data_IF_426940578151
#
_entry.id   IF_426940578151
#
_cell.length_a   1.000
_cell.length_b   1.000
_cell.length_c   1.000
_cell.angle_alpha   90.00
_cell.angle_beta   90.00
_cell.angle_gamma   90.00
#
_symmetry.space_group_name_H-M   'P 1'
#
loop_
_entity.id
_entity.type
_entity.pdbx_description
1 polymer ?
#
# COMPACT_ATOMS: atom_id res chain seq x y z
N UNK A 1 2.94 -5.88 14.14
CA UNK A 1 2.60 -4.67 15.02
C UNK A 1 1.81 -3.77 14.27
N UNK A 2 0.48 -3.39 13.69
CA UNK A 2 -0.12 -2.38 12.92
C UNK A 2 0.54 -1.07 12.62
N UNK A 3 1.11 0.11 12.32
CA UNK A 3 1.49 0.78 11.49
C UNK A 3 0.39 1.97 11.62
N UNK A 4 0.86 3.18 12.22
CA UNK A 4 -0.57 4.24 12.10
C UNK A 4 -0.07 4.78 10.91
N UNK A 5 -1.09 4.61 9.83
CA UNK A 5 -0.64 5.27 8.25
C UNK A 5 -2.18 6.48 8.45
N UNK A 6 -1.36 7.48 8.28
CA UNK A 6 -1.76 9.22 7.61
C UNK A 6 -1.86 9.74 5.91
N UNK A 7 -3.29 9.91 5.73
CA UNK A 7 -2.69 10.74 4.54
C UNK A 7 -1.91 12.18 4.71
N UNK A 8 -1.54 12.25 3.35
CA UNK A 8 -0.71 13.44 3.30
C UNK A 8 -1.47 14.95 4.03
N UNK A 9 -2.89 14.98 4.28
CA UNK A 9 -3.46 15.73 4.67
C UNK A 9 -3.90 15.53 5.97
N UNK A 10 -3.55 14.84 6.84
CA UNK A 10 -4.08 14.50 8.18
C UNK A 10 -4.96 13.78 8.95
N UNK A 11 -5.97 14.32 7.82
CA UNK A 11 -7.44 13.90 8.00
C UNK A 11 -8.27 12.86 8.43
N UNK A 12 -7.14 11.89 7.77
CA UNK A 12 -7.53 10.25 7.64
C UNK A 12 -6.45 9.16 8.15
N UNK A 13 -6.86 8.37 9.22
CA UNK A 13 -6.06 7.26 9.71
C UNK A 13 -6.82 6.55 9.57
N UNK A 14 -5.55 5.24 9.29
CA UNK A 14 -5.80 4.16 9.07
C UNK A 14 -4.73 3.15 9.80
N UNK A 15 -4.95 2.00 10.20
CA UNK A 15 -3.93 1.08 10.95
C UNK A 15 -3.76 -0.34 10.62
N UNK A 16 -3.09 0.07 9.12
CA UNK A 16 -3.32 -1.42 8.15
C UNK A 16 -1.49 -2.14 8.92
N UNK A 17 -1.51 -3.52 7.99
CA UNK A 17 -0.55 -3.89 7.96
C UNK A 17 0.25 -3.34 6.76
N UNK A 18 1.09 -2.11 6.90
CA UNK A 18 1.70 -1.97 5.69
C UNK A 18 3.21 -2.41 5.43
N UNK A 19 3.12 -2.85 4.07
CA UNK A 19 4.10 -3.98 3.11
C UNK A 19 4.84 -3.10 2.06
N UNK A 20 6.49 -2.86 2.09
CA UNK A 20 6.79 -2.77 0.63
C UNK A 20 7.67 -3.78 0.25
N UNK A 21 7.01 -4.61 -0.58
CA UNK A 21 7.94 -5.30 -1.45
C UNK A 21 9.12 -4.98 -2.30
N UNK A 22 9.98 -5.55 -2.30
CA UNK A 22 11.43 -4.83 -3.23
C UNK A 22 11.54 -5.58 -4.35
N UNK A 23 10.50 -6.42 -5.06
CA UNK A 23 10.56 -6.70 -6.33
C UNK A 23 9.02 -7.83 -6.16
N UNK A 24 8.79 -8.24 -7.65
CA UNK A 24 7.40 -8.28 -8.30
C UNK A 24 7.17 -9.79 -7.57
N UNK A 25 8.09 -10.05 -7.27
CA UNK A 25 7.90 -11.76 -6.91
C UNK A 25 7.67 -11.59 -5.26
N UNK A 26 8.18 -11.20 -4.34
CA UNK A 26 7.44 -10.59 -3.22
C UNK A 26 6.19 -9.92 -3.22
N UNK A 27 5.77 -9.06 -4.74
CA UNK A 27 4.56 -8.50 -4.88
C UNK A 27 3.32 -10.02 -4.45
N UNK A 28 3.93 -10.83 -5.63
CA UNK A 28 2.74 -11.97 -5.99
C UNK A 28 2.88 -12.47 -4.62
N UNK A 29 3.72 -12.67 -3.70
CA UNK A 29 3.29 -13.66 -2.62
C UNK A 29 2.56 -12.72 -1.78
N UNK A 30 2.17 -11.23 -1.92
CA UNK A 30 1.66 -10.68 -0.89
C UNK A 30 0.11 -10.48 -1.60
N UNK A 31 -0.11 -10.73 -3.35
CA UNK A 31 -1.20 -10.67 -3.48
C UNK A 31 -2.09 -12.34 -3.71
N UNK A 32 -1.24 -13.03 -3.26
CA UNK A 32 -1.58 -14.80 -3.12
C UNK A 32 -1.94 -14.46 -1.87
N UNK A 33 -1.64 -13.89 -0.76
CA UNK A 33 -1.79 -14.06 1.03
C UNK A 33 -3.13 -13.27 1.37
N UNK A 34 -2.90 -12.06 0.69
CA UNK A 34 -4.12 -11.42 1.27
C UNK A 34 -5.90 -10.95 -0.16
N UNK A 35 -6.59 -11.33 0.98
CA UNK A 35 -8.06 -11.45 0.44
C UNK A 35 -8.24 -9.52 -0.25
N UNK A 36 -8.03 -8.42 0.57
CA UNK A 36 -8.41 -7.68 0.57
C UNK A 36 -6.68 -6.69 0.60
N UNK A 37 -5.99 -5.81 -0.67
CA UNK A 37 -5.11 -5.06 -0.49
C UNK A 37 -5.57 -3.68 -1.01
N UNK A 38 -5.37 -2.50 -0.44
CA UNK A 38 -4.81 -1.64 -1.02
C UNK A 38 -3.46 -0.87 -1.09
N UNK A 39 -3.73 -0.18 -1.85
CA UNK A 39 -1.98 0.16 -2.89
C UNK A 39 -2.05 1.72 -2.47
N UNK A 40 -0.83 1.93 -1.78
CA UNK A 40 -0.79 3.41 -1.77
C UNK A 40 0.54 3.98 -2.40
N UNK A 41 0.53 5.16 -3.22
CA UNK A 41 1.44 5.66 -3.41
C UNK A 41 1.64 7.02 -2.34
N UNK A 42 2.02 7.99 -3.19
CA UNK A 42 2.52 9.40 -2.69
C UNK A 42 1.26 10.02 -1.94
N UNK A 43 0.32 9.46 -1.58
CA UNK A 43 -1.17 9.58 -0.63
C UNK A 43 -1.44 10.95 -1.41
N UNK A 44 -1.76 11.68 -2.62
CA UNK A 44 -2.33 12.33 -2.79
C UNK A 44 -3.52 12.03 -3.39
N UNK A 45 -4.45 10.96 -3.55
CA UNK A 45 -5.49 10.78 -3.93
C UNK A 45 -6.67 11.15 -2.08
N UNK A 46 -7.43 11.84 -2.75
CA UNK A 46 -8.68 12.67 -1.56
C UNK A 46 -9.74 11.12 -1.85
N UNK A 47 -9.39 10.15 -2.39
CA UNK A 47 -10.96 9.67 -2.00
C UNK A 47 -10.75 8.62 -0.89
N UNK A 48 -11.85 8.32 0.45
CA UNK A 48 -11.82 7.65 1.17
C UNK A 48 -11.69 6.35 1.31
N UNK A 49 -11.41 5.80 0.10
CA UNK A 49 -11.01 4.26 -0.40
C UNK A 49 -10.14 3.88 0.24
N UNK A 50 -9.42 4.82 1.26
CA UNK A 50 -7.77 3.93 1.29
C UNK A 50 -8.06 4.11 2.75
N UNK A 51 -8.37 3.91 3.72
CA UNK A 51 -8.59 3.48 4.90
C UNK A 51 -9.38 1.85 4.77
N UNK A 52 -8.26 0.96 4.96
CA UNK A 52 -8.09 -0.55 5.61
C UNK A 52 -7.67 -0.82 6.52
N UNK A 53 -8.10 -1.60 7.47
CA UNK A 53 -7.51 -2.27 8.62
C UNK A 53 -6.61 -3.39 8.40
N UNK A 54 -6.56 -3.92 7.19
CA UNK A 54 -5.92 -5.32 6.30
C UNK A 54 -5.23 -4.92 5.79
N UNK A 55 -4.56 -5.03 4.45
CA UNK A 55 -3.39 -4.73 3.68
C UNK A 55 -2.84 -3.21 3.01
N UNK A 56 -2.03 -2.83 3.50
CA UNK A 56 -1.22 -1.74 2.42
C UNK A 56 0.05 -2.02 1.94
N UNK A 57 0.26 -1.89 0.34
CA UNK A 57 1.25 -2.21 0.19
C UNK A 57 1.35 -0.61 -1.02
N UNK A 58 2.88 -0.76 -0.17
CA UNK A 58 3.46 0.79 -1.16
C UNK A 58 4.68 -0.02 -2.28
N UNK A 59 4.28 0.89 -3.46
CA UNK A 59 5.50 0.27 -4.32
C UNK A 59 6.65 0.91 -4.50
N UNK A 60 7.11 2.28 -3.54
CA UNK A 60 7.96 2.98 -3.90
C UNK A 60 9.41 2.06 -4.38
N UNK A 61 9.95 1.01 -3.58
CA UNK A 61 11.16 0.28 -4.23
C UNK A 61 11.15 -0.87 -5.48
N UNK A 62 9.32 -0.59 -6.00
CA UNK A 62 9.41 -1.38 -7.08
C UNK A 62 9.59 -0.30 -8.51
N UNK A 63 10.52 0.06 -8.93
CA UNK A 63 10.62 1.62 -9.98
C UNK A 63 10.61 0.64 -11.39
N UNK A 64 11.11 1.12 -12.59
CA UNK A 64 10.81 0.52 -13.71
C UNK A 64 9.73 0.03 -14.31
N UNK A 65 9.02 1.57 -14.97
CA UNK A 65 8.17 0.83 -16.20
C UNK A 65 8.98 1.12 -17.68
N UNK A 66 9.47 0.08 -17.70
CA UNK A 66 10.26 -0.68 -19.03
C UNK A 66 9.14 -0.73 -19.75
N UNK A 67 8.86 0.32 -21.15
CA UNK A 67 8.10 -0.18 -22.12
C UNK A 67 8.36 -1.55 -22.75
N UNK A 68 7.92 -2.32 -22.88
CA UNK A 68 7.88 -3.05 -24.00
C UNK A 68 7.17 -2.99 -25.14
#
# INVERSE_FOLDING_TARGET
>A
MKQRWSNWSGKQTAYPDFLQPKNVDELKKIVRKHDKIRMVGAGHSFSPLATTDDVMVNLDHIQGVNNC
#
